data_IF_038269435580
#
_entry.id   IF_038269435580
#
_cell.length_a   1.000
_cell.length_b   1.000
_cell.length_c   1.000
_cell.angle_alpha   90.00
_cell.angle_beta   90.00
_cell.angle_gamma   90.00
#
_symmetry.space_group_name_H-M   'P 1'
#
loop_
_entity.id
_entity.type
_entity.pdbx_description
1 polymer ?
#
# COMPACT_ATOMS: atom_id res chain seq x y z
N UNK A 1 0.50 47.98 -3.27
CA UNK A 1 -0.65 46.39 -4.14
C UNK A 1 -0.27 45.18 -3.36
N UNK A 2 -1.53 44.17 -3.03
CA UNK A 2 -1.45 42.95 -2.38
C UNK A 2 -0.72 42.24 -3.55
N UNK A 3 0.46 41.23 -2.66
CA UNK A 3 1.41 40.65 -3.61
C UNK A 3 0.25 38.95 -3.43
N UNK A 4 0.42 38.42 -4.42
CA UNK A 4 -0.68 37.14 -4.79
C UNK A 4 0.69 36.50 -5.00
N UNK A 5 1.39 34.88 -4.33
CA UNK A 5 1.83 34.37 -5.08
C UNK A 5 1.97 32.92 -4.63
N UNK A 6 2.08 32.26 -5.36
CA UNK A 6 1.81 30.77 -5.28
C UNK A 6 3.42 30.03 -5.09
N UNK A 7 3.20 29.24 -3.82
CA UNK A 7 4.46 28.42 -3.79
C UNK A 7 4.13 26.90 -3.70
N UNK A 8 4.91 26.02 -4.68
CA UNK A 8 4.63 24.61 -5.41
C UNK A 8 5.67 23.66 -4.81
N UNK A 9 5.46 22.99 -4.43
CA UNK A 9 5.97 21.44 -4.28
C UNK A 9 5.31 20.69 -5.54
N UNK A 10 6.08 20.24 -6.40
CA UNK A 10 5.77 19.92 -7.34
C UNK A 10 5.61 18.52 -7.75
N UNK A 11 6.29 17.37 -6.71
CA UNK A 11 6.27 16.40 -6.11
C UNK A 11 6.36 15.95 -4.61
N UNK A 12 5.50 15.19 -4.29
CA UNK A 12 5.61 14.40 -2.82
C UNK A 12 6.60 13.48 -2.68
N UNK A 13 7.85 13.75 -2.72
CA UNK A 13 8.97 12.79 -2.27
C UNK A 13 7.86 11.68 -0.53
N UNK A 14 8.71 10.19 -1.12
CA UNK A 14 8.82 9.75 0.10
C UNK A 14 7.27 9.13 0.43
N UNK A 15 6.23 9.25 -1.10
CA UNK A 15 4.96 9.04 -0.54
C UNK A 15 4.08 7.69 -1.89
N UNK A 16 3.13 6.64 -1.60
CA UNK A 16 2.98 6.09 -2.10
C UNK A 16 1.72 6.96 -3.34
N UNK A 17 1.75 6.99 -4.32
CA UNK A 17 1.24 7.26 -5.42
C UNK A 17 1.73 8.89 -6.34
N UNK A 18 1.41 9.63 -6.94
CA UNK A 18 1.67 10.92 -7.63
C UNK A 18 0.86 12.18 -7.02
N UNK A 19 1.28 13.01 -6.60
CA UNK A 19 0.64 14.59 -6.20
C UNK A 19 1.47 15.45 -5.51
N UNK A 20 1.13 16.65 -5.11
CA UNK A 20 2.02 17.98 -5.08
C UNK A 20 1.56 18.47 -4.23
N UNK A 21 1.50 19.77 -3.34
CA UNK A 21 1.40 21.07 -3.23
C UNK A 21 1.14 22.03 -3.65
N UNK A 22 -0.04 23.02 -3.72
CA UNK A 22 -0.07 24.33 -3.80
C UNK A 22 -0.08 25.31 -2.31
N UNK A 23 0.50 26.11 -2.07
CA UNK A 23 0.47 27.02 -0.51
C UNK A 23 0.25 28.60 -1.78
N UNK A 24 -1.05 28.79 -1.76
CA UNK A 24 -1.49 30.29 -2.23
C UNK A 24 -1.54 31.79 -1.13
N UNK A 25 -0.08 32.04 -0.66
CA UNK A 25 -0.27 33.63 -0.01
C UNK A 25 -0.86 35.44 -0.60
N UNK A 26 -1.49 35.77 0.06
CA UNK A 26 -1.54 36.90 0.10
C UNK A 26 -1.29 37.90 1.06
N UNK A 27 -0.58 38.85 0.98
CA UNK A 27 0.21 39.84 1.84
C UNK A 27 1.18 38.94 2.89
N UNK A 28 1.48 38.28 2.04
CA UNK A 28 2.64 37.41 3.69
C UNK A 28 2.12 36.49 4.24
N UNK A 29 0.65 36.49 3.92
CA UNK A 29 -0.31 35.38 4.98
C UNK A 29 -0.29 34.03 4.07
N UNK A 30 -0.87 32.82 4.33
CA UNK A 30 -1.34 31.45 3.98
C UNK A 30 -2.52 32.18 3.70
N UNK A 31 -3.61 32.32 2.33
CA UNK A 31 -4.82 31.91 2.64
C UNK A 31 -4.95 30.61 2.18
N UNK A 32 -4.99 29.41 1.01
CA UNK A 32 -5.20 28.30 0.93
C UNK A 32 -3.77 27.40 0.89
N UNK A 33 -4.52 26.29 1.31
CA UNK A 33 -3.01 24.71 0.96
C UNK A 33 -4.03 24.33 0.18
N UNK A 34 -3.50 23.71 -0.89
CA UNK A 34 -4.08 22.46 -1.86
C UNK A 34 -3.01 21.32 -2.06
N UNK A 35 -3.82 19.86 -1.91
CA UNK A 35 -3.07 19.00 -2.23
C UNK A 35 -3.44 18.41 -3.51
N UNK A 36 -3.05 18.23 -4.39
CA UNK A 36 -3.31 17.79 -5.67
C UNK A 36 -3.14 16.60 -5.97
N UNK A 37 -3.85 15.54 -6.35
CA UNK A 37 -3.36 13.97 -6.53
C UNK A 37 -3.68 13.97 -8.31
N UNK A 38 -2.04 13.82 -8.82
CA UNK A 38 -2.08 13.66 -10.56
C UNK A 38 -2.52 12.41 -11.04
N UNK A 39 -2.41 10.83 -9.71
CA UNK A 39 -2.61 9.83 -10.28
C UNK A 39 -3.73 10.09 -11.18
N UNK A 40 -3.93 9.72 -12.47
CA UNK A 40 -5.21 9.59 -13.10
C UNK A 40 -6.03 8.28 -12.92
N UNK A 41 -7.37 8.33 -13.20
CA UNK A 41 -8.36 7.72 -12.79
C UNK A 41 -7.66 6.43 -14.15
N UNK A 42 -7.63 5.24 -12.93
CA UNK A 42 -7.18 4.18 -14.00
C UNK A 42 -8.80 3.06 -14.07
N UNK A 43 -10.09 3.67 -13.77
CA UNK A 43 -11.25 3.15 -13.58
C UNK A 43 -11.43 1.51 -13.97
N UNK A 44 -10.97 0.85 -12.48
CA UNK A 44 -10.52 -0.28 -11.99
C UNK A 44 -12.26 -0.91 -12.11
N UNK A 45 -13.23 0.21 -11.35
CA UNK A 45 -14.58 -0.35 -11.40
C UNK A 45 -15.31 -0.04 -12.67
N UNK A 46 -15.11 0.20 -13.63
CA UNK A 46 -15.45 0.43 -15.10
C UNK A 46 -14.51 -1.62 -15.52
N UNK A 47 -13.47 -1.47 -15.29
CA UNK A 47 -12.71 -2.50 -15.93
C UNK A 47 -13.11 -4.03 -15.33
N UNK A 48 -13.64 -3.85 -14.68
CA UNK A 48 -14.09 -5.17 -13.71
C UNK A 48 -15.34 -5.84 -14.21
N UNK A 49 -16.07 -4.54 -14.92
CA UNK A 49 -17.08 -4.92 -15.40
C UNK A 49 -17.33 -6.29 -16.52
N UNK A 50 -18.34 -6.95 -16.83
CA UNK A 50 -18.44 -8.10 -17.90
C UNK A 50 -17.11 -9.19 -17.31
N UNK A 51 -16.11 -9.30 -16.86
CA UNK A 51 -15.15 -10.04 -16.14
C UNK A 51 -15.47 -11.32 -15.02
N UNK A 52 -15.06 -12.47 -15.15
CA UNK A 52 -15.48 -13.77 -14.38
C UNK A 52 -14.73 -13.02 -12.78
N UNK A 53 -15.11 -13.11 -11.79
CA UNK A 53 -15.14 -13.28 -10.84
C UNK A 53 -13.62 -13.59 -10.13
N UNK A 54 -12.95 -14.46 -10.55
CA UNK A 54 -11.31 -14.72 -10.48
C UNK A 54 -10.67 -13.76 -11.26
N UNK A 55 -10.96 -12.78 -12.77
CA UNK A 55 -10.32 -12.20 -13.58
C UNK A 55 -10.45 -11.16 -12.18
N UNK A 56 -11.76 -10.97 -11.31
CA UNK A 56 -11.85 -9.20 -10.65
C UNK A 56 -11.06 -9.35 -9.39
N UNK A 57 -11.01 -10.71 -8.93
CA UNK A 57 -9.80 -10.88 -8.01
C UNK A 57 -8.66 -10.39 -8.31
N UNK A 58 -7.95 -10.92 -9.23
CA UNK A 58 -6.64 -10.50 -9.65
C UNK A 58 -6.58 -9.06 -10.29
N UNK A 59 -7.38 -8.81 -10.91
CA UNK A 59 -7.39 -7.13 -11.35
C UNK A 59 -7.07 -5.99 -10.54
N UNK A 60 -8.02 -6.40 -9.28
CA UNK A 60 -8.24 -5.60 -8.09
C UNK A 60 -7.09 -5.26 -7.36
N UNK A 61 -6.24 -6.31 -6.73
CA UNK A 61 -5.12 -6.62 -6.44
C UNK A 61 -4.02 -6.11 -6.72
N UNK A 62 -4.51 -5.11 -7.88
CA UNK A 62 -3.14 -4.08 -9.44
C UNK A 62 -3.35 -2.29 -8.57
N UNK A 63 -4.38 -2.36 -7.85
CA UNK A 63 -4.43 -1.17 -7.39
C UNK A 63 -3.80 -0.63 -6.60
N UNK A 64 -2.83 -1.37 -5.82
CA UNK A 64 -1.68 -1.25 -5.23
C UNK A 64 -0.55 -1.99 -4.94
N UNK A 65 0.66 -1.38 -5.15
CA UNK A 65 1.46 -2.91 -4.90
C UNK A 65 1.61 -3.57 -3.26
N UNK A 66 1.85 -2.47 -2.67
CA UNK A 66 1.77 -2.37 -1.10
C UNK A 66 0.52 -2.72 -0.66
N UNK A 67 -0.67 -2.51 -0.27
CA UNK A 67 -1.97 -3.12 -0.16
C UNK A 67 -2.50 -4.23 -1.00
N UNK A 68 -1.90 -5.17 -1.47
CA UNK A 68 -1.95 -6.17 -2.48
C UNK A 68 -3.07 -7.26 -1.96
N UNK A 69 -3.15 -7.38 -0.54
CA UNK A 69 -3.69 -7.99 0.27
C UNK A 69 -5.00 -7.41 0.56
N UNK A 70 -5.04 -6.75 0.93
CA UNK A 70 -5.93 -5.67 1.38
C UNK A 70 -7.26 -5.60 0.32
N UNK A 71 -6.57 -5.40 -1.31
CA UNK A 71 -7.38 -5.36 -1.73
C UNK A 71 -7.55 -6.86 -2.46
N UNK A 72 -7.21 -7.54 -2.31
CA UNK A 72 -7.59 -9.01 -2.97
C UNK A 72 -8.41 -9.95 -2.26
N UNK A 73 -8.22 -10.01 -1.04
CA UNK A 73 -9.06 -9.86 0.25
C UNK A 73 -10.38 -9.36 0.04
N UNK A 74 -10.67 -8.03 0.38
CA UNK A 74 -11.46 -7.33 -0.02
C UNK A 74 -12.48 -7.95 -0.83
N UNK A 75 -12.02 -8.04 -1.81
CA UNK A 75 -12.95 -8.67 -3.31
C UNK A 75 -13.46 -10.15 -2.82
N UNK A 76 -11.91 -11.07 -2.52
CA UNK A 76 -12.97 -12.37 -2.02
C UNK A 76 -14.10 -12.17 -1.16
N UNK A 77 -13.94 -11.36 -0.30
CA UNK A 77 -14.62 -11.53 1.02
C UNK A 77 -15.94 -10.86 0.58
N UNK A 78 -16.17 -10.03 -0.75
CA UNK A 78 -17.03 -9.21 -0.79
C UNK A 78 -18.20 -10.68 -2.00
N UNK A 79 -17.36 -10.76 -2.61
CA UNK A 79 -18.14 -12.06 -3.39
C UNK A 79 -18.17 -13.43 -2.70
N UNK A 80 -17.56 -13.80 -1.54
CA UNK A 80 -18.14 -14.92 -0.96
C UNK A 80 -19.39 -14.25 -0.02
N UNK A 81 -19.38 -13.25 -0.09
CA UNK A 81 -20.74 -12.47 0.75
C UNK A 81 -21.87 -12.40 0.31
N UNK A 82 -21.69 -12.20 -1.84
CA UNK A 82 -22.88 -12.41 -2.59
C UNK A 82 -23.34 -13.95 -2.95
N UNK A 83 -22.29 -14.44 -2.82
CA UNK A 83 -22.33 -15.97 -3.42
C UNK A 83 -23.10 -17.23 -2.09
N UNK A 84 -22.77 -15.99 -0.59
CA UNK A 84 -23.87 -16.75 0.52
C UNK A 84 -22.57 -17.92 0.65
N UNK A 85 -20.99 -17.90 0.62
CA UNK A 85 -20.11 -19.01 0.99
C UNK A 85 -19.74 -19.09 2.12
N UNK A 86 -19.98 -20.05 2.58
CA UNK A 86 -19.45 -20.35 4.57
C UNK A 86 -18.01 -20.24 4.49
N UNK A 87 -17.14 -19.25 4.93
CA UNK A 87 -15.90 -19.72 4.95
C UNK A 87 -15.20 -20.38 6.17
N UNK A 88 -14.39 -21.71 6.35
CA UNK A 88 -13.60 -22.27 7.22
C UNK A 88 -13.27 -21.24 7.93
N UNK A 89 -13.24 -21.59 9.29
CA UNK A 89 -12.53 -20.79 10.64
C UNK A 89 -10.83 -20.85 10.11
N UNK A 90 -10.23 -22.06 9.38
CA UNK A 90 -8.79 -22.26 9.49
C UNK A 90 -8.63 -21.23 8.26
N UNK A 91 -9.65 -21.04 7.05
CA UNK A 91 -9.22 -20.31 6.31
C UNK A 91 -9.17 -18.51 6.58
N UNK A 92 -9.93 -18.13 7.58
CA UNK A 92 -10.18 -16.84 8.10
C UNK A 92 -8.66 -16.77 9.03
N UNK A 93 -8.43 -17.51 9.71
CA UNK A 93 -7.09 -17.46 10.51
C UNK A 93 -5.90 -17.29 9.50
N UNK A 94 -5.75 -17.67 8.36
CA UNK A 94 -4.89 -17.90 7.38
C UNK A 94 -5.15 -16.40 6.42
N UNK A 95 -6.43 -16.10 6.35
CA UNK A 95 -6.31 -14.55 5.97
C UNK A 95 -5.87 -13.48 6.63
N UNK A 96 -6.35 -13.41 8.30
CA UNK A 96 -5.37 -13.06 8.97
C UNK A 96 -4.26 -12.89 9.42
N UNK A 97 -3.50 -14.05 9.20
CA UNK A 97 -2.44 -14.08 9.20
C UNK A 97 -1.26 -13.20 7.90
N UNK A 98 -2.13 -13.78 6.73
CA UNK A 98 -1.68 -13.01 5.45
C UNK A 98 -1.83 -11.93 5.35
N UNK A 99 -3.10 -11.09 6.14
CA UNK A 99 -3.32 -9.40 6.45
C UNK A 99 -1.96 -8.80 7.59
N UNK A 100 -1.70 -9.81 8.20
CA UNK A 100 -1.18 -9.32 8.96
C UNK A 100 0.43 -9.55 8.43
N UNK A 101 0.59 -10.14 7.22
CA UNK A 101 2.31 -9.99 6.55
C UNK A 101 2.36 -9.10 5.41
N UNK A 102 1.30 -8.61 5.21
CA UNK A 102 0.73 -7.34 4.42
C UNK A 102 1.21 -6.29 5.78
N UNK A 103 0.43 -6.17 6.61
CA UNK A 103 0.85 -5.08 7.90
C UNK A 103 2.11 -5.06 8.19
N UNK A 104 2.69 -5.72 8.43
CA UNK A 104 4.52 -5.59 8.58
C UNK A 104 5.50 -5.37 7.55
N UNK A 105 4.83 -5.23 5.95
CA UNK A 105 5.85 -4.79 5.22
C UNK A 105 5.72 -3.89 4.93
N UNK A 106 3.98 -3.03 5.06
CA UNK A 106 3.43 -2.17 4.61
C UNK A 106 4.06 -0.68 5.94
N UNK A 107 4.05 -1.05 7.18
CA UNK A 107 4.19 -0.38 8.30
C UNK A 107 5.53 -0.21 8.26
N UNK A 108 6.28 -1.41 8.38
CA UNK A 108 7.67 -1.14 8.34
C UNK A 108 8.36 -0.24 7.10
N UNK A 109 7.50 -0.68 5.83
CA UNK A 109 7.72 0.76 5.03
C UNK A 109 7.76 2.20 5.17
N UNK A 110 6.64 2.70 5.59
CA UNK A 110 6.32 3.83 5.78
C UNK A 110 6.95 4.22 6.53
N UNK A 111 6.92 3.40 7.97
CA UNK A 111 7.88 4.11 8.99
C UNK A 111 9.22 4.23 8.47
N UNK A 112 9.80 3.61 8.24
CA UNK A 112 11.57 3.33 8.05
C UNK A 112 11.94 3.84 7.06
N UNK A 113 11.24 3.72 5.81
CA UNK A 113 11.69 4.03 4.69
C UNK A 113 11.18 5.80 4.02
N UNK A 114 9.87 5.72 4.87
CA UNK A 114 8.86 7.28 4.29
C UNK A 114 9.16 7.84 4.96
N UNK A 115 8.57 8.08 6.70
CA UNK A 115 8.92 8.76 7.52
C UNK A 115 9.93 9.36 8.23
N UNK A 116 10.44 8.17 8.88
CA UNK A 116 11.68 8.29 9.37
C UNK A 116 12.91 9.19 9.02
N UNK A 117 12.98 9.21 8.22
CA UNK A 117 14.10 10.43 7.78
C UNK A 117 13.95 11.46 7.61
N UNK A 118 12.73 11.99 7.99
CA UNK A 118 12.61 13.68 8.78
C UNK A 118 12.64 13.82 9.77
N UNK A 119 12.57 12.41 11.10
CA UNK A 119 12.77 12.74 12.13
C UNK A 119 14.22 12.69 12.42
N UNK A 120 15.09 12.57 11.28
CA UNK A 120 16.52 12.45 11.83
C UNK A 120 17.19 13.60 10.79
N UNK A 121 16.29 13.97 9.97
CA UNK A 121 16.68 15.46 9.09
C UNK A 121 17.33 14.64 7.94
N UNK A 122 17.35 13.46 7.81
CA UNK A 122 17.91 13.17 6.20
C UNK A 122 16.90 12.58 4.92
N UNK A 123 17.68 12.96 4.19
CA UNK A 123 17.13 13.21 2.94
C UNK A 123 16.09 11.56 2.88
N UNK A 124 16.74 10.25 2.97
CA UNK A 124 16.24 9.10 2.96
C UNK A 124 17.11 8.29 3.79
N UNK A 125 16.07 6.93 3.95
CA UNK A 125 16.90 5.84 4.45
C UNK A 125 18.08 5.13 4.27
N UNK A 126 18.66 5.79 2.97
CA UNK A 126 19.72 5.40 2.39
C UNK A 126 20.88 6.25 3.24
N UNK A 127 20.61 7.39 3.21
CA UNK A 127 21.24 8.86 3.72
C UNK A 127 21.45 8.34 5.34
N UNK A 128 20.47 7.54 5.68
CA UNK A 128 20.45 7.73 7.04
C UNK A 128 21.84 6.48 7.25
N UNK A 129 22.35 5.64 6.56
CA UNK A 129 23.18 4.18 6.68
C UNK A 129 24.47 4.75 7.45
N UNK A 130 25.08 6.15 7.15
CA UNK A 130 26.64 6.26 7.77
C UNK A 130 26.13 6.41 9.23
N UNK A 131 25.18 6.64 9.81
CA UNK A 131 24.68 7.52 11.09
C UNK A 131 24.13 6.59 12.03
N UNK A 132 22.93 5.49 11.24
CA UNK A 132 21.85 4.84 11.52
C UNK A 132 21.64 3.57 11.10
N UNK A 133 22.99 2.81 10.89
CA UNK A 133 23.50 1.68 10.18
C UNK A 133 22.48 0.53 10.65
N UNK A 134 22.32 0.18 12.21
CA UNK A 134 21.56 -0.75 12.67
C UNK A 134 20.37 -0.50 12.87
N UNK A 135 19.49 1.01 12.28
CA UNK A 135 17.73 1.18 12.35
C UNK A 135 17.56 0.77 10.99
N UNK A 136 18.49 1.00 9.96
CA UNK A 136 18.05 0.64 8.20
C UNK A 136 18.60 -0.79 8.20
N UNK A 137 19.30 -1.67 9.12
CA UNK A 137 19.58 -2.93 8.63
C UNK A 137 18.03 -3.66 9.23
N UNK A 138 18.24 -3.08 10.34
CA UNK A 138 16.70 -3.75 11.57
C UNK A 138 14.94 -3.67 10.44
N UNK A 139 15.29 -2.41 9.81
CA UNK A 139 13.87 -2.10 8.50
C UNK A 139 14.09 -3.29 7.67
N UNK A 140 15.69 -3.26 6.96
CA UNK A 140 15.36 -4.61 5.89
C UNK A 140 15.47 -6.02 6.29
N UNK A 141 15.50 -6.31 7.82
CA UNK A 141 15.00 -7.86 7.81
C UNK A 141 13.85 -7.48 8.45
N UNK A 142 13.03 -6.76 9.23
CA UNK A 142 11.72 -6.56 9.21
C UNK A 142 10.75 -6.90 7.84
N UNK A 143 11.17 -5.83 7.04
CA UNK A 143 10.81 -5.75 5.05
C UNK A 143 10.41 -7.02 4.67
N UNK A 144 11.76 -7.86 5.01
CA UNK A 144 11.86 -9.27 4.51
C UNK A 144 11.39 -10.61 5.05
N UNK A 145 11.04 -10.08 6.35
CA UNK A 145 10.36 -10.83 7.32
C UNK A 145 8.63 -10.77 6.50
N UNK A 146 8.36 -9.70 6.46
CA UNK A 146 6.54 -9.12 6.17
C UNK A 146 6.90 -10.06 4.66
N UNK A 147 7.70 -9.79 3.18
CA UNK A 147 7.85 -10.50 2.34
C UNK A 147 8.07 -11.78 2.21
N UNK A 148 8.44 -12.73 2.89
CA UNK A 148 8.87 -14.04 3.28
C UNK A 148 7.65 -14.95 3.48
N UNK A 149 6.77 -14.09 4.90
CA UNK A 149 5.50 -14.53 4.96
C UNK A 149 4.37 -14.57 3.66
N UNK A 150 4.42 -13.02 3.23
CA UNK A 150 3.87 -13.20 2.01
C UNK A 150 3.55 -13.93 1.01
N UNK A 151 4.93 -14.17 0.37
CA UNK A 151 5.36 -15.10 -0.06
C UNK A 151 5.32 -16.56 0.37
N UNK A 152 5.04 -16.99 1.16
CA UNK A 152 4.48 -18.38 2.10
C UNK A 152 3.09 -18.65 1.90
N UNK A 153 2.67 -17.54 2.17
CA UNK A 153 0.82 -17.43 1.89
C UNK A 153 0.27 -17.54 0.27
N UNK A 154 0.81 -16.53 -0.22
CA UNK A 154 0.31 -15.78 -1.28
C UNK A 154 0.87 -16.30 -2.78
N UNK A 155 2.29 -16.86 -2.90
CA UNK A 155 3.00 -17.56 -3.80
C UNK A 155 3.62 -16.45 -4.21
N UNK A 156 3.94 -15.20 -3.78
CA UNK A 156 5.12 -14.32 -4.16
C UNK A 156 4.83 -13.13 -3.43
N UNK A 157 5.97 -12.28 -3.67
CA UNK A 157 6.27 -10.97 -2.57
C UNK A 157 4.79 -10.07 -2.51
N UNK A 158 4.50 -10.07 -3.62
CA UNK A 158 3.42 -8.96 -4.46
C UNK A 158 2.39 -9.48 -5.54
N UNK A 159 1.07 -8.99 -5.20
CA UNK A 159 0.33 -9.42 -6.58
C UNK A 159 -0.45 -10.93 -6.30
N UNK A 160 -0.50 -11.43 -5.01
CA UNK A 160 -0.31 -12.97 -4.73
C UNK A 160 -2.17 -13.68 -5.65
N UNK A 161 -2.10 -14.89 -6.13
CA UNK A 161 -2.83 -15.60 -7.01
C UNK A 161 -3.53 -16.91 -5.76
N UNK A 162 -2.54 -17.02 -4.63
CA UNK A 162 -3.16 -18.66 -4.08
C UNK A 162 -4.27 -18.12 -3.05
N UNK A 163 -4.49 -16.75 -3.25
CA UNK A 163 -6.01 -16.73 -1.77
C UNK A 163 -7.34 -16.79 -3.09
N UNK A 164 -8.27 -17.40 -2.79
CA UNK A 164 -8.96 -18.05 -3.97
C UNK A 164 -10.73 -17.58 -2.72
N UNK A 165 -11.61 -17.63 -3.74
CA UNK A 165 -13.01 -18.24 -2.56
C UNK A 165 -13.36 -19.05 -1.85
N UNK A 166 -13.39 -19.56 -0.65
CA UNK A 166 -14.10 -20.08 -0.17
C UNK A 166 -11.96 -20.43 0.79
N UNK A 167 -10.95 -20.38 0.39
CA UNK A 167 -9.51 -20.94 0.55
C UNK A 167 -8.78 -20.35 0.00
N UNK A 168 -7.33 -21.47 0.23
CA UNK A 168 -6.49 -21.10 -0.42
C UNK A 168 -5.70 -22.23 -1.55
N UNK A 169 -5.33 -21.77 -2.69
CA UNK A 169 -4.87 -23.29 -3.79
C UNK A 169 -4.01 -24.12 -2.87
N UNK A 170 -3.05 -23.42 -2.25
CA UNK A 170 -2.20 -24.04 -1.11
C UNK A 170 -2.04 -23.73 0.10
N UNK A 171 -2.03 -24.28 1.30
CA UNK A 171 -1.91 -23.87 2.62
C UNK A 171 -0.38 -24.67 3.08
N UNK A 172 0.64 -23.55 3.99
CA UNK A 172 1.73 -23.75 4.20
C UNK A 172 1.75 -25.39 5.14
N UNK A 173 2.68 -25.83 4.93
CA UNK A 173 2.80 -27.85 5.69
C UNK A 173 3.98 -27.50 6.69
#
# INVERSE_FOLDING_TARGET
>A
MMSEKIISVDVLARVEGDGGIQVYTKDGKVDKVLVNIFEGPRMIEALVRGKTIHENISLVARICAICTVSHRNASISAIEKALKVKVPEKTQLLRHLWHYAEYIESHVLHVYYLALPDFFKQASAIAMLPTHTDTVVEAVVMKKYGTELMKLLHGRKIHGENALIGGFGRVPT
#
